data_IF_561176374485
#
_entry.id   IF_561176374485
#
_cell.length_a   1.000
_cell.length_b   1.000
_cell.length_c   1.000
_cell.angle_alpha   90.00
_cell.angle_beta   90.00
_cell.angle_gamma   90.00
#
_symmetry.space_group_name_H-M   'P 1'
#
loop_
_entity.id
_entity.type
_entity.pdbx_description
1 polymer ?
#
# COMPACT_ATOMS: atom_id res chain seq x y z
N UNK A 1 -8.28 3.02 -18.63
CA UNK A 1 -9.27 2.41 -17.52
C UNK A 1 -9.17 3.94 -16.08
N UNK A 2 -9.53 4.42 -15.32
CA UNK A 2 -9.30 5.36 -14.42
C UNK A 2 -8.86 4.55 -12.90
N UNK A 3 -8.02 5.08 -12.48
CA UNK A 3 -7.53 4.16 -10.79
C UNK A 3 -8.88 4.38 -10.19
N UNK A 4 -8.73 3.29 -9.12
CA UNK A 4 -10.14 3.06 -8.07
C UNK A 4 -9.68 3.74 -7.04
N UNK A 5 -8.80 4.88 -6.87
CA UNK A 5 -8.69 5.37 -5.56
C UNK A 5 -7.52 6.58 -6.06
N UNK A 6 -8.51 7.97 -6.06
CA UNK A 6 -7.22 8.97 -6.53
C UNK A 6 -6.41 8.61 -8.06
N UNK A 7 -5.37 8.81 -7.73
CA UNK A 7 -4.33 8.38 -8.50
C UNK A 7 -3.51 6.68 -9.04
N UNK A 8 -4.49 5.51 -7.90
CA UNK A 8 -4.22 4.15 -7.71
C UNK A 8 -3.28 4.21 -6.67
N UNK A 9 -4.09 3.46 -5.61
CA UNK A 9 -3.94 2.75 -4.26
C UNK A 9 -2.39 2.61 -3.93
N UNK A 10 -1.66 2.39 -4.52
CA UNK A 10 0.09 2.11 -4.62
C UNK A 10 0.73 2.99 -4.50
N UNK A 11 0.07 4.02 -5.84
CA UNK A 11 0.60 5.60 -5.65
C UNK A 11 0.23 6.71 -4.67
N UNK A 12 -1.23 6.45 -3.93
CA UNK A 12 -1.52 7.05 -2.59
C UNK A 12 -0.49 6.77 -1.49
N UNK A 13 -0.38 5.67 -1.17
CA UNK A 13 0.35 4.97 -0.01
C UNK A 13 1.48 5.85 -0.37
N UNK A 14 2.23 5.65 -1.79
CA UNK A 14 3.65 5.76 -1.88
C UNK A 14 3.95 7.22 -1.39
N UNK A 15 3.06 7.99 -2.16
CA UNK A 15 3.02 9.56 -2.03
C UNK A 15 2.31 10.28 -0.29
N UNK A 16 1.87 9.14 0.57
CA UNK A 16 1.23 9.34 1.53
C UNK A 16 2.83 8.97 2.81
N UNK A 17 3.55 8.08 2.37
CA UNK A 17 4.96 7.45 3.06
C UNK A 17 5.64 9.17 2.97
N UNK A 18 6.06 8.76 1.09
CA UNK A 18 7.02 10.48 1.13
C UNK A 18 6.73 11.50 1.68
N UNK A 19 5.50 11.82 1.95
CA UNK A 19 4.72 13.01 2.65
C UNK A 19 5.28 13.30 4.43
N UNK A 20 5.87 11.98 4.72
CA UNK A 20 5.10 11.66 6.57
C UNK A 20 4.30 11.26 6.88
N UNK A 21 2.94 11.16 5.92
CA UNK A 21 1.32 11.33 6.35
C UNK A 21 1.48 9.94 6.83
N UNK A 22 2.09 8.67 6.30
CA UNK A 22 2.04 7.23 6.35
C UNK A 22 3.84 6.67 7.38
N UNK A 23 3.79 6.78 8.55
CA UNK A 23 5.00 6.02 8.93
C UNK A 23 5.06 4.82 8.84
N UNK A 24 6.75 4.36 8.00
CA UNK A 24 6.67 2.88 7.84
C UNK A 24 7.51 2.47 9.56
N UNK A 25 6.66 1.05 9.96
CA UNK A 25 6.70 0.08 8.77
C UNK A 25 4.87 0.18 8.88
N UNK A 26 3.99 0.53 7.61
CA UNK A 26 3.11 0.75 7.94
C UNK A 26 1.99 -0.86 7.58
N UNK A 27 0.88 -0.77 8.28
CA UNK A 27 -0.23 -1.56 8.49
C UNK A 27 -1.52 -1.69 7.66
N UNK A 28 -2.37 -2.72 6.89
CA UNK A 28 -3.80 -2.45 6.82
C UNK A 28 -5.04 -1.47 7.39
N UNK A 29 -4.68 -1.60 8.62
CA UNK A 29 -4.98 -0.45 8.95
C UNK A 29 -5.02 1.19 8.90
N UNK A 30 -3.44 1.30 8.66
CA UNK A 30 -2.31 2.56 8.77
C UNK A 30 -3.30 3.04 7.02
N UNK A 31 -2.96 2.23 6.49
CA UNK A 31 -3.71 2.45 4.82
C UNK A 31 -5.12 2.76 5.03
N UNK A 32 -5.76 2.12 5.45
CA UNK A 32 -7.25 2.14 5.62
C UNK A 32 -7.51 3.58 6.67
N UNK A 33 -6.93 3.63 7.54
CA UNK A 33 -7.41 4.85 8.16
C UNK A 33 -6.99 6.28 7.02
N UNK A 34 -5.88 5.90 6.95
CA UNK A 34 -5.51 7.50 5.52
C UNK A 34 -6.22 7.44 4.44
N UNK A 35 -7.05 6.46 3.81
CA UNK A 35 -7.91 6.17 2.97
C UNK A 35 -9.11 6.75 3.53
N UNK A 36 -9.64 6.66 4.49
CA UNK A 36 -10.90 7.02 4.80
C UNK A 36 -10.64 8.50 5.12
N UNK A 37 -9.60 8.85 5.31
CA UNK A 37 -9.27 10.59 5.31
C UNK A 37 -9.69 10.71 4.58
N UNK A 38 -9.26 10.61 3.11
CA UNK A 38 -9.43 10.98 1.88
C UNK A 38 -10.53 10.96 0.97
N UNK A 39 -11.88 10.34 1.97
CA UNK A 39 -12.97 10.34 1.32
C UNK A 39 -13.11 8.36 0.42
N UNK A 40 -11.79 7.93 0.90
CA UNK A 40 -12.04 6.48 0.23
C UNK A 40 -12.22 5.54 0.95
N UNK A 41 -13.15 4.37 0.62
CA UNK A 41 -13.54 3.36 1.73
C UNK A 41 -13.15 2.34 0.83
N UNK A 42 -11.77 1.73 1.11
CA UNK A 42 -11.73 0.80 0.47
C UNK A 42 -11.60 -0.59 1.52
N UNK A 43 -12.33 -2.19 1.06
CA UNK A 43 -12.63 -2.75 2.08
C UNK A 43 -11.08 -3.75 2.78
N UNK A 44 -10.82 -3.73 4.41
CA UNK A 44 -9.96 -3.84 4.73
C UNK A 44 -9.61 -5.71 3.95
N UNK A 45 -9.72 -6.81 3.99
CA UNK A 45 -9.43 -7.74 3.04
C UNK A 45 -8.67 -7.25 2.03
N UNK A 46 -9.27 -6.30 0.69
CA UNK A 46 -8.69 -5.85 -0.32
C UNK A 46 -7.44 -5.27 -0.01
N UNK A 47 -7.38 -4.14 0.92
CA UNK A 47 -5.40 -3.93 1.74
C UNK A 47 -4.69 -4.78 1.83
N UNK A 48 -5.68 -5.93 2.82
CA UNK A 48 -4.74 -6.74 3.00
C UNK A 48 -3.91 -7.89 1.62
N UNK A 49 -5.19 -8.25 1.11
CA UNK A 49 -4.54 -8.98 -0.24
C UNK A 49 -3.77 -7.75 -0.87
N UNK A 50 -3.94 -6.62 -1.02
CA UNK A 50 -2.90 -5.55 -1.96
C UNK A 50 -1.55 -5.54 -1.43
N UNK A 51 -1.43 -5.90 -0.06
CA UNK A 51 -0.36 -5.21 0.50
C UNK A 51 0.39 -6.47 0.50
N UNK A 52 -0.24 -7.84 0.61
CA UNK A 52 1.01 -9.35 0.46
C UNK A 52 0.91 -9.05 -0.83
N UNK A 53 0.14 -8.70 -2.00
CA UNK A 53 0.87 -9.11 -3.54
C UNK A 53 1.78 -8.02 -3.64
N UNK A 54 1.53 -6.99 -3.25
CA UNK A 54 2.79 -5.97 -3.55
C UNK A 54 4.23 -6.20 -3.28
N UNK A 55 4.05 -7.04 -1.83
CA UNK A 55 5.11 -7.54 -1.05
C UNK A 55 5.90 -8.96 -1.75
N UNK A 56 4.82 -9.53 -2.58
CA UNK A 56 5.12 -11.27 -2.46
C UNK A 56 6.55 -10.96 -4.03
N UNK A 57 7.33 -11.76 -4.02
CA UNK A 57 8.30 -11.53 -5.10
C UNK A 57 7.37 -12.71 -6.10
N UNK A 58 6.73 -13.77 -6.32
CA UNK A 58 6.44 -14.64 -6.62
C UNK A 58 4.94 -14.23 -7.85
N UNK A 59 4.48 -13.20 -6.89
CA UNK A 59 2.84 -12.84 -7.42
C UNK A 59 2.82 -11.85 -8.65
N UNK A 60 3.04 -12.80 -9.82
CA UNK A 60 2.84 -11.99 -11.22
C UNK A 60 4.35 -10.88 -11.55
N UNK A 61 4.38 -10.73 -12.68
CA UNK A 61 5.27 -9.82 -13.21
C UNK A 61 4.47 -8.56 -13.43
N UNK A 62 3.43 -8.75 -13.44
CA UNK A 62 2.61 -7.18 -13.52
C UNK A 62 2.44 -6.80 -12.44
N UNK A 63 2.66 -7.01 -10.98
CA UNK A 63 2.78 -6.04 -9.87
C UNK A 63 4.24 -5.83 -9.10
N UNK A 64 3.45 -4.10 -9.42
CA UNK A 64 4.71 -3.35 -8.67
C UNK A 64 5.47 -3.73 -7.49
N UNK A 65 6.86 -4.54 -7.38
CA UNK A 65 6.96 -5.17 -5.84
C UNK A 65 7.25 -3.73 -5.48
N UNK A 66 6.48 -3.08 -5.30
CA UNK A 66 6.63 -1.65 -4.26
C UNK A 66 6.78 -1.58 -2.62
N UNK A 67 6.40 -2.81 -1.79
CA UNK A 67 6.97 -3.06 -0.72
C UNK A 67 7.43 -4.23 -0.29
N UNK A 68 8.22 -4.27 0.91
CA UNK A 68 8.41 -5.46 1.41
C UNK A 68 8.02 -5.58 3.08
N UNK A 69 7.65 -6.84 3.10
CA UNK A 69 7.08 -7.06 4.35
C UNK A 69 8.47 -7.10 4.84
N UNK A 70 7.93 -6.98 6.42
CA UNK A 70 8.98 -6.99 7.48
C UNK A 70 8.97 -7.80 8.70
N UNK A 71 7.35 -8.10 8.95
CA UNK A 71 7.02 -8.22 10.31
C UNK A 71 4.95 -8.84 9.94
N UNK A 72 4.42 -9.03 10.63
CA UNK A 72 3.05 -10.13 10.46
C UNK A 72 2.27 -8.22 9.96
N UNK A 73 1.78 -9.04 8.92
CA UNK A 73 1.00 -7.37 8.40
C UNK A 73 1.60 -6.32 8.78
N UNK A 74 2.71 -6.09 8.52
CA UNK A 74 3.41 -5.21 8.79
C UNK A 74 4.70 -4.61 7.02
N UNK A 75 4.87 -3.18 6.70
CA UNK A 75 5.32 -3.69 5.28
C UNK A 75 6.08 -2.08 5.26
N UNK A 76 7.39 -2.02 4.92
CA UNK A 76 8.00 -0.51 4.11
C UNK A 76 8.05 -0.59 2.92
N UNK A 77 8.14 0.26 2.35
CA UNK A 77 8.34 0.91 0.91
C UNK A 77 9.84 0.44 0.86
N UNK A 78 9.97 -0.78 -0.93
CA UNK A 78 11.01 -1.15 -1.48
C UNK A 78 11.43 0.22 -1.77
N UNK A 79 12.85 0.83 -1.50
CA UNK A 79 13.61 1.63 -2.38
C UNK A 79 14.29 1.09 -2.75
N UNK A 80 14.32 1.28 -4.24
CA UNK A 80 15.50 0.93 -5.55
C UNK A 80 16.25 1.86 -5.22
N UNK A 81 17.57 1.27 -4.59
CA UNK A 81 18.68 2.71 -4.80
C UNK A 81 19.33 1.97 -5.92
#
# INVERSE_FOLDING_TARGET
MAPKYGRGLGNEIIDAINKGKLKEPISAQDVKNHMNSNGWYPPENYLNVFLANSSSPDHSKNFKKIFKRVDEGKYVLKRIR
#
